data_IF_681433705853
#
_entry.id   IF_681433705853
#
_cell.length_a   1.000
_cell.length_b   1.000
_cell.length_c   1.000
_cell.angle_alpha   90.00
_cell.angle_beta   90.00
_cell.angle_gamma   90.00
#
_symmetry.space_group_name_H-M   'P 1'
#
loop_
_entity.id
_entity.type
_entity.pdbx_description
1 polymer ?
#
# COMPACT_ATOMS: atom_id res chain seq x y z
N UNK A 1 -14.54 -9.30 -10.56
CA UNK A 1 -14.81 -9.46 -8.68
C UNK A 1 -13.36 -9.46 -8.52
N UNK A 2 -13.54 -10.21 -7.05
CA UNK A 2 -12.23 -10.81 -6.45
C UNK A 2 -12.51 -12.14 -7.19
N UNK A 3 -13.84 -12.70 -7.78
CA UNK A 3 -14.22 -13.89 -8.25
C UNK A 3 -12.60 -14.35 -9.50
N UNK A 4 -12.45 -13.25 -10.10
CA UNK A 4 -11.61 -13.73 -11.16
C UNK A 4 -10.27 -13.94 -10.90
N UNK A 5 -10.08 -13.30 -9.50
CA UNK A 5 -8.99 -13.53 -8.80
C UNK A 5 -8.32 -14.45 -8.17
N UNK A 6 -9.90 -15.30 -7.06
CA UNK A 6 -9.69 -16.18 -6.78
C UNK A 6 -9.34 -17.66 -6.95
N UNK A 7 -9.22 -17.77 -8.21
CA UNK A 7 -9.08 -18.87 -9.18
C UNK A 7 -7.55 -18.66 -10.05
N UNK A 8 -7.08 -17.53 -9.96
CA UNK A 8 -5.88 -17.11 -11.22
C UNK A 8 -4.60 -17.77 -10.45
N UNK A 9 -4.09 -18.61 -11.51
CA UNK A 9 -2.64 -19.45 -11.39
C UNK A 9 -1.74 -18.81 -11.31
N UNK A 10 -1.83 -17.16 -11.65
CA UNK A 10 -0.62 -16.23 -11.82
C UNK A 10 -0.18 -15.97 -10.60
N UNK A 11 0.50 -14.64 -10.50
CA UNK A 11 1.08 -14.19 -8.65
C UNK A 11 -0.17 -13.32 -8.37
N UNK A 12 -0.64 -13.83 -6.83
CA UNK A 12 -1.84 -13.13 -6.22
C UNK A 12 -1.11 -11.91 -4.93
N UNK A 13 -1.14 -10.73 -4.81
CA UNK A 13 -0.68 -9.91 -4.01
C UNK A 13 -1.65 -9.43 -3.25
N UNK A 14 -2.01 -9.53 -1.96
CA UNK A 14 -3.08 -9.07 -1.14
C UNK A 14 -2.70 -8.16 -0.04
N UNK A 15 -2.83 -6.90 0.00
CA UNK A 15 -2.32 -6.22 0.66
C UNK A 15 -3.63 -5.45 1.57
N UNK A 16 -3.57 -5.65 3.15
CA UNK A 16 -4.26 -5.36 4.67
C UNK A 16 -5.93 -5.96 4.19
N UNK A 17 -5.93 -6.51 3.46
CA UNK A 17 -7.91 -7.47 3.06
C UNK A 17 -7.44 -8.55 3.94
N UNK A 18 -8.34 -8.83 4.61
CA UNK A 18 -8.48 -10.16 5.58
C UNK A 18 -9.13 -11.13 4.47
N UNK A 19 -9.41 -11.10 3.77
CA UNK A 19 -10.56 -11.63 2.72
C UNK A 19 -11.97 -12.52 3.13
N UNK A 20 -12.15 -12.53 4.55
CA UNK A 20 -13.40 -13.00 5.16
C UNK A 20 -14.43 -13.28 4.93
N UNK A 21 -14.48 -12.85 3.02
CA UNK A 21 -16.47 -13.31 2.33
C UNK A 21 -15.70 -13.82 1.24
N UNK A 22 -13.96 -14.58 1.38
CA UNK A 22 -13.82 -15.01 0.61
C UNK A 22 -14.19 -16.75 0.85
N UNK A 23 -14.28 -17.47 -0.31
CA UNK A 23 -14.20 -18.88 0.24
C UNK A 23 -13.17 -19.06 0.50
N UNK A 24 -12.44 -20.31 1.82
CA UNK A 24 -11.25 -20.67 2.32
C UNK A 24 -10.40 -21.24 1.36
N UNK A 25 -10.64 -21.80 0.11
CA UNK A 25 -9.90 -22.27 -1.10
C UNK A 25 -9.26 -20.82 -2.03
N UNK A 26 -9.83 -19.55 -2.03
CA UNK A 26 -9.21 -18.39 -2.26
C UNK A 26 -7.43 -18.50 -2.34
N UNK A 27 -7.25 -18.37 -3.37
CA UNK A 27 -5.76 -18.31 -4.22
C UNK A 27 -4.97 -19.25 -3.91
N UNK A 28 -5.40 -21.24 -3.55
CA UNK A 28 -4.75 -22.27 -3.77
C UNK A 28 -4.26 -22.65 -5.13
N UNK A 29 -4.64 -22.19 -6.18
CA UNK A 29 -4.31 -22.33 -7.83
C UNK A 29 -3.00 -21.24 -7.92
N UNK A 30 -2.93 -20.73 -7.22
CA UNK A 30 -2.19 -18.94 -7.54
C UNK A 30 -0.40 -19.93 -7.48
N UNK A 31 0.46 -19.58 -8.54
CA UNK A 31 2.15 -19.75 -8.50
C UNK A 31 2.94 -19.05 -7.76
N UNK A 32 1.92 -18.08 -6.96
CA UNK A 32 2.91 -17.30 -5.67
C UNK A 32 1.71 -16.21 -5.38
N UNK A 33 1.23 -16.48 -4.18
CA UNK A 33 0.33 -15.60 -3.15
C UNK A 33 1.50 -15.21 -1.92
N UNK A 34 1.39 -14.02 -2.05
CA UNK A 34 2.00 -12.93 -1.11
C UNK A 34 0.80 -12.36 -0.41
N UNK A 35 0.75 -12.41 0.93
CA UNK A 35 0.10 -11.98 1.93
C UNK A 35 0.78 -10.78 2.76
N UNK A 36 0.14 -9.29 2.70
CA UNK A 36 0.82 -7.91 3.63
C UNK A 36 0.21 -7.99 4.28
N UNK A 37 -0.03 -8.13 5.37
CA UNK A 37 -0.76 -7.55 6.73
C UNK A 37 0.08 -6.87 7.70
N UNK A 38 -0.97 -6.19 9.06
CA UNK A 38 -0.29 -5.91 10.22
C UNK A 38 -0.89 -6.69 10.80
N UNK A 39 -1.41 -7.68 11.05
CA UNK A 39 -1.72 -8.55 12.20
C UNK A 39 -1.68 -10.30 11.33
N UNK A 40 -2.06 -11.12 12.39
CA UNK A 40 -2.85 -12.46 11.60
C UNK A 40 -3.90 -11.92 11.77
N UNK A 41 -4.34 -12.94 9.93
CA UNK A 41 -5.53 -12.63 9.40
C UNK A 41 -6.22 -14.04 8.72
N UNK A 42 -7.35 -14.49 8.55
CA UNK A 42 -7.15 -15.34 7.17
C UNK A 42 -6.88 -15.79 6.50
N UNK A 43 -6.73 -14.27 5.45
CA UNK A 43 -5.95 -14.52 3.99
C UNK A 43 -4.44 -14.70 3.85
N UNK A 44 -4.05 -14.75 4.96
CA UNK A 44 -2.36 -15.18 5.40
C UNK A 44 -2.67 -16.89 5.39
N UNK A 45 -3.78 -17.54 5.42
CA UNK A 45 -3.72 -18.99 5.40
C UNK A 45 -3.20 -20.33 4.25
N UNK A 46 -3.30 -19.41 2.98
CA UNK A 46 -2.98 -20.37 1.84
C UNK A 46 -1.85 -19.12 1.19
N UNK A 47 -1.36 -18.22 1.76
CA UNK A 47 -0.64 -17.62 1.20
C UNK A 47 1.34 -18.27 1.30
N UNK A 48 1.58 -18.24 0.57
CA UNK A 48 3.43 -18.84 0.52
C UNK A 48 4.14 -18.14 0.99
N UNK A 49 4.06 -16.47 0.86
CA UNK A 49 4.70 -15.74 2.16
C UNK A 49 4.01 -14.14 2.99
N UNK A 50 3.90 -14.32 3.74
CA UNK A 50 3.71 -13.55 4.26
C UNK A 50 4.43 -12.28 5.06
N UNK A 51 4.35 -11.28 4.55
CA UNK A 51 5.19 -9.76 4.73
C UNK A 51 4.32 -8.77 5.67
N UNK A 52 4.97 -8.91 6.94
CA UNK A 52 4.76 -7.95 8.31
C UNK A 52 5.04 -6.37 7.64
N UNK A 53 3.86 -5.53 7.55
CA UNK A 53 3.69 -4.58 7.28
C UNK A 53 3.15 -3.55 8.26
N UNK A 54 3.29 -1.89 8.34
CA UNK A 54 3.37 -1.26 9.61
C UNK A 54 1.84 -0.93 9.68
N UNK A 55 1.22 -0.31 10.46
CA UNK A 55 0.07 0.08 11.04
C UNK A 55 0.01 2.18 10.33
N UNK A 56 -0.49 2.62 9.88
CA UNK A 56 -0.67 4.40 10.02
C UNK A 56 0.14 5.22 11.25
N UNK A 57 -0.16 4.41 12.28
CA UNK A 57 0.09 4.40 13.65
C UNK A 57 1.67 4.86 13.46
N UNK A 58 2.30 3.66 13.16
CA UNK A 58 3.50 3.30 13.13
C UNK A 58 4.54 3.72 11.95
N UNK A 59 3.66 4.30 11.00
CA UNK A 59 4.76 5.03 10.17
C UNK A 59 4.43 6.13 9.59
N UNK A 60 5.51 6.91 8.94
CA UNK A 60 4.63 8.44 8.15
C UNK A 60 3.95 8.34 6.80
N UNK A 61 3.24 9.09 6.73
CA UNK A 61 2.49 8.85 5.00
C UNK A 61 1.66 9.98 4.51
N UNK A 62 0.49 9.73 3.58
CA UNK A 62 -0.38 10.40 3.59
C UNK A 62 -1.75 9.37 3.25
N UNK A 63 -2.97 10.63 3.35
CA UNK A 63 -4.27 10.21 2.71
C UNK A 63 -5.27 11.12 2.07
N UNK A 64 -5.94 10.54 1.36
CA UNK A 64 -7.25 11.50 0.69
C UNK A 64 -8.30 11.55 1.90
N UNK A 65 -8.65 12.05 2.35
CA UNK A 65 -10.40 12.53 2.88
C UNK A 65 -11.20 12.40 2.29
N UNK A 66 -12.25 12.07 2.41
CA UNK A 66 -13.89 12.03 2.03
C UNK A 66 -14.10 13.27 0.99
N UNK A 67 -13.49 14.89 1.66
CA UNK A 67 -13.28 15.19 1.02
C UNK A 67 -12.48 16.17 0.17
N UNK A 68 -11.82 14.77 -0.62
CA UNK A 68 -10.59 15.59 -1.38
C UNK A 68 -9.33 15.97 -1.13
N UNK A 69 -9.41 16.05 0.22
CA UNK A 69 -7.89 17.11 0.92
C UNK A 69 -7.00 15.44 1.13
N UNK A 70 -5.84 16.00 0.73
CA UNK A 70 -4.50 14.73 1.14
C UNK A 70 -3.64 15.58 2.88
N UNK A 71 -3.61 14.86 3.50
CA UNK A 71 -3.43 15.05 4.47
C UNK A 71 -2.34 14.14 4.70
N UNK A 72 -1.09 14.75 5.69
CA UNK A 72 -0.22 13.70 6.24
C UNK A 72 -0.20 13.24 7.47
N UNK A 73 -0.02 12.48 7.82
CA UNK A 73 0.52 11.53 9.51
C UNK A 73 1.87 11.28 9.61
N UNK A 74 2.41 11.27 10.47
CA UNK A 74 3.74 11.06 11.15
C UNK A 74 3.88 10.07 12.15
N UNK A 75 4.70 9.22 12.02
CA UNK A 75 4.78 7.94 12.79
C UNK A 75 5.02 8.71 13.98
N UNK A 76 3.85 7.44 15.25
CA UNK A 76 3.42 7.55 16.11
C UNK A 76 4.08 6.80 17.21
N UNK A 77 4.15 5.55 16.35
CA UNK A 77 4.75 4.36 17.55
C UNK A 77 6.45 3.72 16.48
N UNK A 78 6.38 2.91 17.77
CA UNK A 78 7.85 2.17 16.46
C UNK A 78 7.31 1.42 15.67
N UNK A 79 7.71 0.75 14.99
CA UNK A 79 7.33 -0.44 14.15
C UNK A 79 7.81 -2.07 15.00
N UNK A 80 6.84 -2.61 14.72
CA UNK A 80 6.84 -4.01 16.12
C UNK A 80 8.26 -5.12 14.84
N UNK A 81 8.59 -5.17 15.70
CA UNK A 81 9.75 -6.32 14.73
C UNK A 81 10.70 -5.80 13.50
N UNK A 82 10.09 -7.01 12.63
CA UNK A 82 10.29 -6.31 11.34
C UNK A 82 9.17 -6.00 10.21
N UNK A 83 8.33 -5.60 11.01
CA UNK A 83 7.39 -4.75 10.14
C UNK A 83 7.96 -3.63 9.50
N UNK A 84 7.38 -3.54 8.61
CA UNK A 84 7.67 -1.89 7.48
C UNK A 84 6.69 -1.54 6.61
N UNK A 85 7.09 -0.19 6.18
CA UNK A 85 6.07 0.86 5.21
C UNK A 85 5.45 -0.48 4.12
N UNK A 86 4.25 -0.13 3.84
CA UNK A 86 3.78 -1.47 2.56
C UNK A 86 4.75 -0.28 1.58
N UNK A 87 4.56 0.52 1.33
CA UNK A 87 5.18 1.52 0.24
C UNK A 87 6.53 1.00 0.20
N UNK A 88 7.34 1.02 1.37
CA UNK A 88 8.66 0.58 1.47
C UNK A 88 8.69 -0.97 0.65
N UNK A 89 7.75 -2.08 1.32
CA UNK A 89 8.29 -3.46 0.66
C UNK A 89 8.30 -3.46 -0.80
N UNK A 90 6.98 -2.87 -1.20
CA UNK A 90 6.69 -2.37 -2.77
C UNK A 90 7.24 -1.50 -3.42
N UNK A 91 8.35 -0.55 -2.95
CA UNK A 91 8.63 -0.02 -3.59
C UNK A 91 10.13 -1.03 -3.94
N UNK A 92 10.78 -1.94 -2.59
CA UNK A 92 11.69 -2.82 -2.68
C UNK A 92 11.34 -3.87 -3.91
N UNK A 93 10.07 -4.72 -3.79
CA UNK A 93 9.86 -5.11 -4.47
C UNK A 93 9.98 -4.92 -6.02
N UNK A 94 9.59 -4.21 -6.12
CA UNK A 94 9.34 -2.94 -7.49
C UNK A 94 10.55 -2.80 -8.15
N UNK A 95 11.74 -2.68 -7.28
CA UNK A 95 13.37 -2.44 -7.38
C UNK A 95 13.72 -3.49 -7.82
N UNK A 96 13.36 -5.06 -7.10
CA UNK A 96 14.12 -5.55 -7.48
C UNK A 96 13.87 -6.55 -8.73
N UNK A 97 12.77 -6.77 -9.49
CA UNK A 97 11.96 -6.92 -10.26
C UNK A 97 12.57 -6.11 -11.58
N UNK A 98 12.45 -4.88 -11.23
CA UNK A 98 12.72 -3.54 -12.60
C UNK A 98 13.84 -3.04 -12.51
N UNK A 99 14.97 -3.33 -11.34
CA UNK A 99 15.98 -2.11 -11.58
C UNK A 99 15.99 -0.80 -11.13
N UNK A 100 14.40 -0.52 -10.66
CA UNK A 100 13.71 0.70 -10.06
C UNK A 100 14.39 1.05 -8.67
N UNK A 101 14.73 2.02 -8.26
CA UNK A 101 14.77 3.13 -6.57
C UNK A 101 14.10 2.37 -5.91
N UNK A 102 14.05 2.01 -4.87
CA UNK A 102 13.44 1.99 -3.66
C UNK A 102 12.86 3.38 -2.98
N UNK A 103 11.82 3.77 -2.95
CA UNK A 103 11.81 5.14 -2.42
C UNK A 103 12.59 5.41 -1.04
N UNK A 104 13.61 6.35 -0.35
CA UNK A 104 13.91 6.02 0.68
C UNK A 104 13.24 7.07 1.97
N UNK A 105 12.00 7.59 1.41
CA UNK A 105 10.99 8.31 2.55
C UNK A 105 9.50 8.26 1.59
N UNK A 106 8.40 8.46 2.58
CA UNK A 106 7.23 8.39 2.28
C UNK A 106 7.06 9.41 1.36
N UNK A 107 7.75 10.80 1.26
CA UNK A 107 7.82 11.91 0.74
C UNK A 107 8.53 12.04 -0.53
N UNK A 108 9.26 10.73 -1.00
CA UNK A 108 9.94 9.96 -2.06
C UNK A 108 8.80 9.01 -2.92
N UNK A 109 7.95 8.65 -1.85
CA UNK A 109 7.22 7.43 -2.24
C UNK A 109 6.04 8.54 -2.72
N UNK A 110 5.55 9.73 -2.12
CA UNK A 110 4.35 10.72 -2.79
C UNK A 110 4.80 10.99 -3.96
N UNK A 111 5.95 11.79 -4.36
CA UNK A 111 6.77 12.10 -5.30
C UNK A 111 6.20 10.77 -6.57
N UNK A 112 6.35 9.81 -6.40
CA UNK A 112 6.09 8.71 -7.17
C UNK A 112 4.41 9.16 -7.56
N UNK A 113 3.80 8.81 -7.18
CA UNK A 113 1.86 9.20 -6.92
C UNK A 113 1.64 10.51 -7.70
N UNK A 114 2.90 11.81 -7.74
CA UNK A 114 2.51 12.94 -7.73
C UNK A 114 2.74 12.66 -9.71
N UNK A 115 3.63 11.92 -10.01
CA UNK A 115 3.94 11.68 -11.43
C UNK A 115 2.84 10.84 -12.04
N UNK A 116 2.71 10.00 -11.37
CA UNK A 116 1.74 8.52 -11.42
C UNK A 116 0.30 9.04 -11.88
N UNK A 117 -0.18 10.28 -11.21
CA UNK A 117 -1.32 11.03 -11.15
C UNK A 117 -1.83 11.89 -11.41
N UNK A 118 -2.51 12.52 -12.27
CA UNK A 118 -2.99 14.09 -12.40
C UNK A 118 -3.76 14.45 -11.49
N UNK A 119 -4.06 13.81 -11.02
CA UNK A 119 -4.71 14.74 -9.35
C UNK A 119 -4.24 15.52 -8.67
N UNK A 120 -3.27 14.84 -8.62
CA UNK A 120 -2.03 15.32 -7.42
C UNK A 120 -0.99 15.85 -7.75
N UNK A 121 -1.11 16.65 -9.41
CA UNK A 121 -0.36 18.03 -9.92
C UNK A 121 -0.16 18.97 -9.02
N UNK A 122 1.01 19.21 -8.86
CA UNK A 122 1.75 20.72 -8.48
C UNK A 122 1.72 20.62 -7.17
N UNK A 123 1.25 19.43 -6.15
CA UNK A 123 1.45 19.19 -5.16
C UNK A 123 3.03 18.58 -4.78
N UNK A 124 3.55 19.45 -3.37
CA UNK A 124 4.70 18.32 -2.77
C UNK A 124 4.51 18.17 -1.49
N UNK A 125 5.75 17.28 -0.92
CA UNK A 125 4.76 16.69 -0.23
C UNK A 125 4.93 17.71 1.39
N UNK A 126 5.91 18.61 0.95
CA UNK A 126 5.95 19.79 1.92
C UNK A 126 4.49 21.40 2.04
N UNK A 127 4.06 20.83 0.56
CA UNK A 127 2.85 21.70 0.20
C UNK A 127 1.82 21.45 1.01
N UNK A 128 1.71 20.14 0.95
CA UNK A 128 0.44 19.54 1.68
C UNK A 128 0.48 20.34 3.36
N UNK A 129 1.72 20.83 4.05
CA UNK A 129 1.53 21.51 5.38
C UNK A 129 1.00 20.36 6.00
N UNK A 130 -0.19 21.32 7.68
CA UNK A 130 -0.32 20.73 8.73
C UNK A 130 -2.21 20.94 8.57
N UNK A 131 -2.44 21.56 7.71
CA UNK A 131 -4.03 21.72 7.38
C UNK A 131 -4.39 20.77 5.92
N UNK A 132 -3.81 20.14 5.57
CA UNK A 132 -3.50 19.47 4.39
C UNK A 132 -3.85 20.21 2.95
N UNK A 133 -3.83 19.35 1.89
CA UNK A 133 -3.93 20.37 0.43
C UNK A 133 -5.25 19.65 -0.18
N UNK A 134 -6.09 20.50 -0.73
CA UNK A 134 -6.86 19.74 -1.70
C UNK A 134 -6.39 19.31 -2.77
N UNK A 135 -6.68 18.20 -3.49
CA UNK A 135 -6.93 17.92 -4.57
C UNK A 135 -7.52 18.66 -5.73
N UNK A 136 -6.48 19.65 -6.70
CA UNK A 136 -7.78 20.46 -7.96
C UNK A 136 -8.52 19.44 -8.38
N UNK A 137 -10.14 19.95 -8.58
CA UNK A 137 -10.81 18.85 -8.96
C UNK A 137 -10.31 18.88 -11.13
N UNK A 138 -9.76 17.36 -10.88
CA UNK A 138 -9.97 16.93 -12.18
C UNK A 138 -10.86 17.63 -12.97
N UNK A 139 -10.28 18.34 -13.85
CA UNK A 139 -10.98 18.66 -15.03
C UNK A 139 -11.47 17.62 -15.93
N UNK A 140 -13.19 17.85 -15.47
CA UNK A 140 -13.85 16.40 -16.36
C UNK A 140 -13.99 16.89 -18.05
#
# INVERSE_FOLDING_TARGET
GLEDVAGHDGIILVLGDELQDQDEDFGTNASLFVYMGTADSPAARNADFVLPVTTFAEEEGSFVNVQGRVQRFLQGLQAPGYARPAWLVLGALAGALRGEGTPASAAEAFDRVVAAHAAFSGLTWEAIGDAGARLEAAHA
#
